data_IF_635100407796
#
_entry.id   IF_635100407796
#
_cell.length_a   1.000
_cell.length_b   1.000
_cell.length_c   1.000
_cell.angle_alpha   90.00
_cell.angle_beta   90.00
_cell.angle_gamma   90.00
#
_symmetry.space_group_name_H-M   'P 1'
#
loop_
_entity.id
_entity.type
_entity.pdbx_description
1 polymer ?
#
# COMPACT_ATOMS: atom_id res chain seq x y z
N UNK A 1 -1.94 24.56 25.42
CA UNK A 1 -1.44 23.45 24.87
C UNK A 1 -2.21 23.30 23.34
N UNK A 2 -1.62 23.48 22.47
CA UNK A 2 -1.98 23.36 20.88
C UNK A 2 -2.04 21.65 21.02
N UNK A 3 -3.37 21.38 20.91
CA UNK A 3 -3.91 20.08 20.86
C UNK A 3 -3.39 19.70 19.16
N UNK A 4 -2.06 19.42 18.98
CA UNK A 4 -1.46 19.45 18.48
C UNK A 4 -1.77 17.53 17.43
N UNK A 5 -2.78 16.78 18.13
CA UNK A 5 -3.51 15.20 18.04
C UNK A 5 -4.15 15.79 16.89
N UNK A 6 -5.07 16.86 17.10
CA UNK A 6 -6.27 17.49 16.42
C UNK A 6 -6.02 17.77 15.21
N UNK A 7 -4.84 19.03 15.01
CA UNK A 7 -3.86 19.27 14.06
C UNK A 7 -3.21 18.65 13.29
N UNK A 8 -3.18 17.40 13.93
CA UNK A 8 -2.32 16.33 13.03
C UNK A 8 -3.10 14.89 12.40
N UNK A 9 -4.12 14.88 12.79
CA UNK A 9 -5.72 14.46 12.64
C UNK A 9 -6.69 15.14 11.16
N UNK A 10 -6.56 16.34 11.67
CA UNK A 10 -7.17 17.43 10.32
C UNK A 10 -5.98 17.45 9.61
N UNK A 11 -4.52 17.52 9.31
CA UNK A 11 -3.75 17.41 8.41
C UNK A 11 -3.70 16.45 7.51
N UNK A 12 -3.69 15.30 8.11
CA UNK A 12 -3.81 13.77 7.51
C UNK A 12 -5.15 13.58 6.71
N UNK A 13 -6.24 13.99 7.56
CA UNK A 13 -7.87 13.51 6.89
C UNK A 13 -7.98 14.11 5.80
N UNK A 14 -7.32 15.70 5.72
CA UNK A 14 -7.47 15.99 4.30
C UNK A 14 -6.35 16.04 3.27
N UNK A 15 -5.09 15.32 3.58
CA UNK A 15 -4.17 14.70 2.76
C UNK A 15 -4.93 14.71 1.76
N UNK A 16 -4.21 15.42 0.21
CA UNK A 16 -4.63 14.46 -1.22
C UNK A 16 -3.63 14.41 -2.42
N UNK A 17 -2.45 12.92 -1.77
CA UNK A 17 -1.69 12.68 -2.79
C UNK A 17 -2.21 11.14 -3.26
N UNK A 18 -1.39 10.86 -3.99
CA UNK A 18 -1.59 9.50 -4.87
C UNK A 18 -0.70 8.38 -3.88
N UNK A 19 -0.47 8.41 -2.36
CA UNK A 19 -0.36 7.52 -1.93
C UNK A 19 -1.55 7.62 -0.68
N UNK A 20 -2.58 8.22 -0.57
CA UNK A 20 -3.38 8.33 0.62
C UNK A 20 -4.94 8.09 -0.19
N UNK A 21 -4.74 8.13 -1.92
CA UNK A 21 -6.10 7.60 -2.44
C UNK A 21 -6.54 6.07 -2.62
N UNK A 22 -7.34 5.85 -1.87
CA UNK A 22 -8.09 4.22 -2.31
C UNK A 22 -7.69 4.04 -3.70
N UNK A 23 -7.47 2.87 -3.95
CA UNK A 23 -7.73 2.17 -4.97
C UNK A 23 -9.35 1.86 -5.39
N UNK A 24 -9.83 2.13 -6.61
CA UNK A 24 -11.09 1.56 -6.80
C UNK A 24 -11.67 0.49 -7.03
N UNK A 25 -12.53 -0.37 -7.33
CA UNK A 25 -12.39 -1.61 -7.70
C UNK A 25 -12.21 -1.48 -8.80
N UNK A 26 -11.98 -1.17 -9.52
CA UNK A 26 -11.91 -1.49 -11.19
C UNK A 26 -10.48 -1.63 -10.89
N UNK A 27 -9.34 -0.80 -10.39
CA UNK A 27 -7.97 -0.89 -10.04
C UNK A 27 -7.79 -2.07 -9.26
N UNK A 28 -8.26 -2.19 -8.29
CA UNK A 28 -8.16 -3.91 -7.81
C UNK A 28 -8.26 -4.81 -8.99
N UNK A 29 -9.47 -5.11 -9.33
CA UNK A 29 -9.66 -5.55 -10.59
C UNK A 29 -8.37 -5.84 -11.20
N UNK A 30 -7.99 -4.81 -11.90
CA UNK A 30 -7.17 -4.98 -12.73
C UNK A 30 -5.42 -5.02 -12.43
N UNK A 31 -5.21 -4.82 -10.84
CA UNK A 31 -4.57 -5.34 -10.10
C UNK A 31 -4.61 -7.09 -10.08
N UNK A 32 -5.63 -7.88 -9.97
CA UNK A 32 -5.54 -8.89 -9.45
C UNK A 32 -5.23 -9.74 -10.62
N UNK A 33 -5.35 -8.90 -11.97
CA UNK A 33 -5.29 -9.89 -13.50
C UNK A 33 -3.25 -9.69 -13.88
N UNK A 34 -2.53 -9.08 -13.26
CA UNK A 34 -1.47 -8.78 -13.57
C UNK A 34 -0.31 -8.88 -12.57
N UNK A 35 0.94 -9.02 -13.71
CA UNK A 35 2.15 -9.21 -12.12
C UNK A 35 2.10 -8.58 -10.65
N UNK A 36 2.46 -8.97 -9.73
CA UNK A 36 2.82 -8.06 -8.85
C UNK A 36 3.74 -6.36 -8.99
N UNK A 37 3.35 -5.48 -9.08
CA UNK A 37 4.05 -4.51 -9.03
C UNK A 37 3.96 -3.55 -8.08
N UNK A 38 5.37 -3.32 -7.67
CA UNK A 38 5.12 -2.49 -6.26
C UNK A 38 6.22 -1.43 -6.57
N UNK A 39 6.17 -0.06 -6.22
CA UNK A 39 7.35 1.06 -5.92
C UNK A 39 7.53 1.47 -4.64
N UNK A 40 8.80 1.88 -4.39
CA UNK A 40 9.25 2.25 -2.75
C UNK A 40 9.40 4.34 -3.48
N UNK A 41 9.50 4.10 -4.27
CA UNK A 41 9.75 6.03 -4.70
C UNK A 41 8.67 5.95 -5.94
N UNK A 42 8.65 7.28 -6.11
CA UNK A 42 8.36 8.24 -7.16
C UNK A 42 9.57 7.30 -8.59
N UNK A 43 8.62 6.72 -9.86
CA UNK A 43 9.34 6.41 -10.87
C UNK A 43 10.14 4.77 -10.90
N UNK A 44 10.70 3.90 -9.54
CA UNK A 44 11.12 2.50 -9.70
C UNK A 44 10.16 1.97 -9.19
N UNK A 45 10.26 0.67 -9.94
CA UNK A 45 9.33 -0.26 -9.49
C UNK A 45 10.50 -1.62 -8.68
N UNK A 46 10.02 -2.43 -7.83
CA UNK A 46 11.39 -3.20 -7.36
C UNK A 46 11.35 -4.39 -8.47
N UNK A 47 11.85 -5.28 -8.35
CA UNK A 47 11.92 -6.66 -8.99
C UNK A 47 11.06 -7.83 -8.48
N UNK A 48 10.09 -8.08 -9.20
CA UNK A 48 8.83 -9.11 -9.31
C UNK A 48 9.27 -9.86 -8.56
N UNK A 49 11.03 -11.04 -8.73
CA UNK A 49 10.81 -11.76 -8.09
C UNK A 49 11.28 -11.68 -6.76
N UNK A 50 11.18 -10.72 -5.87
CA UNK A 50 11.19 -10.18 -4.33
C UNK A 50 10.25 -11.05 -3.93
N UNK A 51 8.67 -11.12 -4.56
CA UNK A 51 7.20 -11.59 -4.11
C UNK A 51 7.15 -12.80 -4.79
N UNK A 52 8.22 -13.38 -5.57
CA UNK A 52 7.70 -15.07 -6.16
C UNK A 52 8.85 -15.90 -4.72
N UNK A 53 10.14 -14.73 -4.20
CA UNK A 53 10.52 -15.70 -2.54
C UNK A 53 9.77 -15.30 -1.27
N UNK A 54 8.67 -14.37 -1.71
CA UNK A 54 7.49 -14.28 -0.52
C UNK A 54 6.86 -15.49 -0.70
N UNK A 55 6.41 -16.08 -1.82
CA UNK A 55 5.31 -17.15 -1.42
C UNK A 55 5.65 -17.98 0.05
N UNK A 56 4.07 -18.06 0.09
CA UNK A 56 3.70 -18.62 1.69
C UNK A 56 4.56 -18.31 2.81
N UNK A 57 4.64 -16.70 2.71
CA UNK A 57 5.40 -15.82 3.94
C UNK A 57 4.08 -14.93 4.13
N UNK A 58 4.59 -14.24 5.21
CA UNK A 58 4.06 -13.14 5.61
C UNK A 58 4.17 -11.99 5.09
N UNK A 59 3.59 -11.20 4.61
CA UNK A 59 4.17 -9.78 4.18
C UNK A 59 3.93 -8.62 5.41
N UNK A 60 4.63 -8.13 5.59
CA UNK A 60 5.13 -7.05 6.57
C UNK A 60 5.05 -5.48 5.78
N UNK A 61 4.25 -4.78 5.52
CA UNK A 61 4.71 -3.48 5.19
C UNK A 61 4.51 -2.26 6.51
N UNK A 62 5.76 -1.84 6.02
CA UNK A 62 6.23 -0.70 6.93
C UNK A 62 6.10 0.70 5.81
N UNK A 63 5.44 1.80 7.02
CA UNK A 63 5.74 3.23 6.28
C UNK A 63 4.76 2.88 4.62
N UNK A 64 3.74 2.45 4.70
CA UNK A 64 3.51 1.83 3.08
C UNK A 64 2.40 2.65 2.41
N UNK A 65 2.46 3.96 3.01
CA UNK A 65 1.35 4.97 2.55
C UNK A 65 -0.02 4.87 2.45
N UNK A 66 -0.37 5.03 2.89
CA UNK A 66 -2.29 5.10 3.05
C UNK A 66 -2.35 3.09 3.18
N UNK A 67 -1.55 2.38 2.60
CA UNK A 67 -2.25 1.07 3.40
C UNK A 67 -2.82 0.73 2.04
N UNK A 68 -2.93 1.41 0.90
CA UNK A 68 -3.42 0.86 -0.80
C UNK A 68 -2.64 -0.38 -1.33
N UNK A 69 -1.60 -0.40 -0.94
CA UNK A 69 -0.80 -1.64 -1.48
C UNK A 69 -1.08 -2.93 -0.75
N UNK A 70 -1.54 -3.09 0.23
CA UNK A 70 -2.55 -4.23 1.12
C UNK A 70 -3.53 -4.74 0.65
N UNK A 71 -4.47 -4.20 -0.09
CA UNK A 71 -5.76 -5.10 -0.66
C UNK A 71 -5.01 -5.40 -2.17
N UNK A 72 -3.98 -4.95 -2.94
CA UNK A 72 -3.25 -5.80 -3.73
C UNK A 72 -2.35 -7.12 -3.61
N UNK A 73 -1.67 -6.81 -2.53
CA UNK A 73 -1.06 -8.42 -1.92
C UNK A 73 -1.91 -9.29 -2.09
N UNK A 74 -3.16 -8.73 -0.67
CA UNK A 74 -4.07 -10.12 -0.14
C UNK A 74 -4.72 -10.25 -1.62
N UNK A 75 -4.86 -9.78 -2.79
CA UNK A 75 -5.59 -10.39 -4.03
C UNK A 75 -5.06 -11.31 -4.95
N UNK A 76 -3.29 -10.50 -4.72
CA UNK A 76 -1.88 -11.85 -4.99
C UNK A 76 -2.07 -13.15 -3.88
N UNK A 77 -2.88 -13.55 -2.95
CA UNK A 77 -3.16 -14.40 -2.27
C UNK A 77 -1.73 -14.53 -0.92
N UNK A 78 -0.86 -13.20 -0.60
CA UNK A 78 -0.40 -13.12 0.54
C UNK A 78 -1.15 -12.82 1.50
N UNK A 79 -0.71 -13.08 2.73
CA UNK A 79 -0.74 -13.11 4.05
C UNK A 79 0.00 -11.65 4.72
N UNK A 80 -0.90 -10.82 4.42
CA UNK A 80 -0.43 -9.28 4.48
C UNK A 80 -0.90 -8.28 6.29
N UNK A 81 0.02 -7.96 6.63
CA UNK A 81 0.07 -6.83 7.34
C UNK A 81 0.25 -5.35 7.44
N UNK A 82 -0.29 -4.40 7.09
CA UNK A 82 0.02 -3.09 7.09
C UNK A 82 0.47 -2.30 8.19
N UNK A 83 1.33 -1.56 8.25
CA UNK A 83 1.55 -0.35 9.16
C UNK A 83 2.02 0.63 8.77
N UNK A 84 0.97 2.19 9.58
CA UNK A 84 1.61 3.38 8.62
C UNK A 84 1.32 4.17 9.94
#
# INVERSE_FOLDING_TARGET
>A
MSNYLKANQDRWNNVNNDYTAPLTHEELEEARKHSISVALTIGKKVPEEWFEKASGKKILGLACGGGQQGPVFAAKGYDVTIMD
#
